data_IF_057533988686
#
_entry.id   IF_057533988686
#
_cell.length_a   1.000
_cell.length_b   1.000
_cell.length_c   1.000
_cell.angle_alpha   90.00
_cell.angle_beta   90.00
_cell.angle_gamma   90.00
#
_symmetry.space_group_name_H-M   'P 1'
#
loop_
_entity.id
_entity.type
_entity.pdbx_description
1 polymer ?
#
# COMPACT_ATOMS: atom_id res chain seq x y z
N UNK A 1 -33.78 5.49 10.21
CA UNK A 1 -32.18 6.22 10.38
C UNK A 1 -31.48 5.75 11.25
N UNK A 2 -30.06 5.11 11.10
CA UNK A 2 -29.40 4.97 12.27
C UNK A 2 -28.23 5.88 12.07
N UNK A 3 -28.05 6.52 13.23
CA UNK A 3 -26.69 7.65 12.95
C UNK A 3 -25.94 7.01 13.67
N UNK A 4 -24.58 7.23 13.21
CA UNK A 4 -23.14 6.76 13.51
C UNK A 4 -22.26 8.15 13.25
N UNK A 5 -20.93 7.75 13.76
CA UNK A 5 -20.21 9.06 13.72
C UNK A 5 -18.94 8.25 13.42
N UNK A 6 -17.97 9.70 12.91
CA UNK A 6 -16.83 8.68 12.41
C UNK A 6 -15.63 10.09 11.77
N UNK A 7 -14.65 10.34 12.46
CA UNK A 7 -14.16 10.86 12.66
C UNK A 7 -12.55 10.70 10.82
N UNK A 8 -13.59 12.00 9.97
CA UNK A 8 -12.70 11.71 8.68
C UNK A 8 -11.62 12.83 8.45
N UNK A 9 -10.69 12.52 7.68
CA UNK A 9 -9.68 13.07 7.08
C UNK A 9 -9.31 14.36 6.00
N UNK A 10 -8.83 15.43 5.76
CA UNK A 10 -9.10 15.78 4.54
C UNK A 10 -7.69 16.39 4.62
N UNK A 11 -7.10 16.01 3.43
CA UNK A 11 -5.44 16.46 3.06
C UNK A 11 -5.45 17.31 1.84
N UNK A 12 -5.32 18.61 1.99
CA UNK A 12 -5.07 19.34 1.07
C UNK A 12 -3.77 19.37 0.29
N UNK A 13 -3.48 18.85 -0.84
CA UNK A 13 -2.84 18.64 -1.68
C UNK A 13 -1.98 20.31 -2.13
N UNK A 14 -2.66 21.28 -2.17
CA UNK A 14 -1.97 22.73 -2.81
C UNK A 14 -0.87 22.81 -1.63
N UNK A 15 -1.39 22.31 -0.74
CA UNK A 15 -0.46 22.48 0.50
C UNK A 15 0.43 21.37 0.58
N UNK A 16 0.64 20.24 -0.31
CA UNK A 16 1.47 19.31 -0.14
C UNK A 16 2.72 19.70 -0.65
N UNK A 17 3.79 19.24 -0.14
CA UNK A 17 5.11 19.28 -0.33
C UNK A 17 5.92 18.51 -0.38
N UNK A 18 5.18 17.28 -0.15
CA UNK A 18 5.61 15.67 -0.78
C UNK A 18 7.57 15.34 0.49
N UNK A 19 6.83 16.07 1.17
CA UNK A 19 8.25 15.71 1.90
C UNK A 19 7.95 14.32 3.27
N UNK A 20 7.67 13.64 3.04
CA UNK A 20 7.14 11.80 3.63
C UNK A 20 7.50 11.48 4.99
N UNK A 21 7.33 12.81 5.53
CA UNK A 21 7.28 12.89 7.16
C UNK A 21 6.62 12.03 7.81
N UNK A 22 4.99 11.94 7.54
CA UNK A 22 3.79 11.47 7.55
C UNK A 22 3.98 9.61 7.63
N UNK A 23 4.97 9.29 6.61
CA UNK A 23 5.07 7.96 6.01
C UNK A 23 6.32 7.34 7.22
N UNK A 24 7.19 8.33 7.33
CA UNK A 24 8.42 8.27 8.80
C UNK A 24 8.14 7.72 9.38
N UNK A 25 6.83 8.36 9.98
CA UNK A 25 6.27 8.41 11.64
C UNK A 25 5.56 7.20 11.93
N UNK A 26 4.95 7.10 10.82
CA UNK A 26 3.67 5.82 10.87
C UNK A 26 4.64 4.69 10.56
N UNK A 27 5.60 4.33 9.82
CA UNK A 27 6.60 3.56 9.52
C UNK A 27 7.54 3.39 11.17
N UNK A 28 7.61 4.16 11.72
CA UNK A 28 8.78 4.15 13.10
C UNK A 28 7.51 3.64 14.20
N UNK A 29 6.29 3.38 14.53
CA UNK A 29 5.69 3.36 15.76
C UNK A 29 4.88 1.97 14.92
N UNK A 30 4.78 1.91 14.02
CA UNK A 30 3.32 0.63 13.52
C UNK A 30 4.42 -0.40 12.87
N UNK A 31 5.25 0.00 11.53
CA UNK A 31 5.31 -1.07 11.03
C UNK A 31 6.73 -1.12 10.56
N UNK A 32 8.32 -1.15 11.98
CA UNK A 32 8.87 -1.52 11.63
C UNK A 32 9.64 -2.92 12.31
N UNK A 33 8.67 -3.91 12.00
CA UNK A 33 9.00 -5.07 12.72
C UNK A 33 8.98 -6.27 11.32
N UNK A 34 9.75 -7.20 11.68
CA UNK A 34 9.97 -8.04 10.51
C UNK A 34 7.91 -8.44 10.17
N UNK A 35 8.14 -8.36 8.66
CA UNK A 35 6.53 -9.10 8.43
C UNK A 35 6.23 -7.68 7.49
N UNK A 36 6.64 -6.82 8.10
CA UNK A 36 6.24 -5.39 7.67
C UNK A 36 6.84 -4.25 7.36
N UNK A 37 7.83 -4.71 7.37
CA UNK A 37 9.41 -3.79 6.88
C UNK A 37 8.60 -3.30 5.34
N UNK A 38 8.47 -3.89 4.48
CA UNK A 38 7.87 -3.17 3.60
C UNK A 38 6.80 -2.91 3.72
N UNK A 39 5.98 -2.64 4.11
CA UNK A 39 5.13 -2.32 4.40
C UNK A 39 4.25 -0.40 4.93
N UNK A 40 3.73 0.09 4.09
CA UNK A 40 3.98 1.48 4.33
C UNK A 40 2.24 2.03 4.37
N UNK A 41 1.75 2.24 5.68
CA UNK A 41 0.47 2.30 5.86
C UNK A 41 0.02 4.17 5.34
N UNK A 42 1.03 4.30 5.89
CA UNK A 42 1.05 5.94 4.76
C UNK A 42 2.07 6.05 4.06
N UNK A 43 1.74 6.12 3.24
CA UNK A 43 2.99 6.80 2.01
C UNK A 43 2.58 8.03 0.85
N UNK A 44 3.34 8.19 0.23
CA UNK A 44 3.00 9.17 -0.50
C UNK A 44 3.68 9.00 -1.97
N UNK A 45 3.03 9.19 -3.29
CA UNK A 45 2.88 9.36 -4.35
C UNK A 45 3.37 10.36 -5.16
N UNK A 46 4.24 10.60 -5.98
CA UNK A 46 4.59 11.59 -7.19
C UNK A 46 3.94 11.09 -8.32
N UNK A 47 2.89 12.12 -9.10
CA UNK A 47 2.04 12.20 -10.11
C UNK A 47 2.58 12.47 -10.81
N UNK A 48 2.77 12.51 -12.41
CA UNK A 48 2.04 11.02 -12.82
C UNK A 48 3.32 9.81 -12.39
N UNK A 49 2.25 8.66 -12.05
CA UNK A 49 3.16 7.38 -11.53
C UNK A 49 2.26 6.46 -11.66
N UNK A 50 2.70 5.43 -11.30
CA UNK A 50 2.19 4.06 -11.03
C UNK A 50 1.82 3.60 -9.94
N UNK A 51 2.83 3.81 -8.23
CA UNK A 51 2.44 4.45 -7.14
C UNK A 51 2.66 3.27 -6.54
N UNK A 52 2.27 2.64 -5.33
CA UNK A 52 2.74 1.83 -4.57
C UNK A 52 1.39 1.11 -4.09
N UNK A 53 1.14 -0.22 -4.56
CA UNK A 53 1.89 -1.29 -5.40
C UNK A 53 1.80 -0.70 -6.47
N UNK A 54 2.87 -1.31 -7.52
CA UNK A 54 2.59 -0.87 -8.69
C UNK A 54 1.40 -1.11 -9.34
N UNK A 55 0.78 0.22 -10.21
CA UNK A 55 -0.44 0.26 -10.48
C UNK A 55 -1.71 0.01 -9.91
N UNK A 56 -1.54 0.10 -8.24
CA UNK A 56 -2.85 0.27 -7.57
C UNK A 56 -3.90 0.43 -8.07
N UNK A 57 -4.29 1.96 -8.86
CA UNK A 57 -5.36 2.03 -9.07
C UNK A 57 -6.12 1.11 -10.51
N UNK A 58 -5.09 0.29 -11.11
CA UNK A 58 -5.83 -0.25 -12.55
C UNK A 58 -6.34 -1.70 -11.78
N UNK A 59 -7.58 -1.70 -11.43
CA UNK A 59 -9.14 -2.28 -10.54
C UNK A 59 -9.01 -3.06 -11.95
N UNK A 60 -8.68 -3.23 -13.17
CA UNK A 60 -8.92 -4.43 -14.43
C UNK A 60 -8.00 -5.63 -13.91
N UNK A 61 -6.87 -4.95 -13.43
CA UNK A 61 -5.80 -5.90 -13.23
C UNK A 61 -5.99 -6.51 -11.75
N UNK A 62 -6.22 -5.49 -10.48
CA UNK A 62 -5.97 -5.53 -9.18
C UNK A 62 -7.67 -6.33 -8.80
N UNK A 63 -8.67 -6.00 -9.49
CA UNK A 63 -9.72 -6.32 -9.13
C UNK A 63 -10.54 -6.02 -7.67
N UNK A 64 -9.97 -4.68 -7.46
CA UNK A 64 -10.31 -4.56 -6.24
C UNK A 64 -11.75 -3.68 -6.12
N UNK A 65 -12.36 -3.09 -4.61
CA UNK A 65 -13.60 -2.64 -5.15
C UNK A 65 -14.68 -3.34 -5.07
N UNK A 66 -15.60 -2.64 -4.99
CA UNK A 66 -17.04 -3.33 -5.71
C UNK A 66 -17.41 -2.70 -7.59
N UNK A 67 -18.62 -4.00 -7.77
CA UNK A 67 -19.26 -3.56 -9.02
C UNK A 67 -20.72 -3.44 -8.76
N UNK A 68 -21.57 -3.02 -9.60
CA UNK A 68 -23.19 -2.99 -9.63
C UNK A 68 -23.53 -3.74 -10.67
N UNK A 69 -23.97 -4.62 -10.27
CA UNK A 69 -24.71 -5.71 -11.32
C UNK A 69 -25.66 -5.13 -11.40
N UNK A 70 -26.16 -5.76 -13.31
CA UNK A 70 -27.67 -5.15 -14.07
C UNK A 70 -28.55 -4.83 -13.30
N UNK A 71 -29.09 -6.02 -11.98
CA UNK A 71 -30.33 -5.82 -11.06
C UNK A 71 -30.00 -4.98 -9.79
N UNK A 72 -29.14 -4.17 -9.99
CA UNK A 72 -28.99 -2.65 -9.15
C UNK A 72 -27.90 -3.42 -7.71
N UNK A 73 -27.44 -4.19 -7.77
CA UNK A 73 -26.94 -5.36 -6.21
C UNK A 73 -25.31 -5.27 -6.42
N UNK A 74 -24.61 -4.90 -5.31
CA UNK A 74 -23.08 -4.18 -5.01
C UNK A 74 -22.73 -6.10 -4.89
N UNK A 75 -21.83 -6.09 -5.21
CA UNK A 75 -20.74 -7.26 -5.97
C UNK A 75 -19.24 -7.13 -5.01
N UNK A 76 -18.44 -7.53 -4.59
CA UNK A 76 -17.07 -7.12 -4.84
C UNK A 76 -16.13 -7.56 -6.12
N UNK A 77 -15.78 -7.36 -6.91
CA UNK A 77 -15.35 -6.99 -8.04
C UNK A 77 -14.42 -8.29 -8.27
N UNK A 78 -13.90 -8.40 -7.18
CA UNK A 78 -13.10 -10.06 -7.48
C UNK A 78 -14.09 -11.08 -7.17
N UNK A 79 -15.33 -11.02 -6.92
CA UNK A 79 -16.56 -11.76 -7.20
C UNK A 79 -17.06 -11.89 -5.57
N UNK A 80 -18.40 -12.89 -5.58
CA UNK A 80 -19.48 -12.91 -4.97
C UNK A 80 -18.65 -13.90 -3.62
N UNK A 81 -19.57 -14.21 -2.53
CA UNK A 81 -19.32 -15.26 -1.56
C UNK A 81 -18.57 -16.85 -2.10
N UNK A 82 -18.93 -17.07 -3.28
CA UNK A 82 -18.94 -18.61 -3.28
C UNK A 82 -17.23 -18.33 -4.40
N UNK A 83 -17.65 -17.48 -5.63
CA UNK A 83 -15.93 -16.87 -6.47
C UNK A 83 -15.04 -17.01 -5.41
N UNK A 84 -15.27 -16.13 -4.26
CA UNK A 84 -14.11 -15.54 -2.99
C UNK A 84 -13.72 -16.97 -2.45
N UNK A 85 -14.60 -17.76 -2.23
CA UNK A 85 -14.04 -19.32 -1.59
C UNK A 85 -13.59 -19.95 -2.44
N UNK A 86 -13.73 -20.26 -3.74
CA UNK A 86 -13.25 -21.02 -4.81
C UNK A 86 -11.55 -20.65 -4.84
N UNK A 87 -11.41 -19.63 -4.75
CA UNK A 87 -9.95 -18.46 -5.16
C UNK A 87 -9.00 -18.83 -3.80
N UNK A 88 -9.28 -19.19 -2.38
CA UNK A 88 -8.93 -19.55 -1.05
C UNK A 88 -7.22 -19.98 -0.76
N UNK A 89 -7.48 -21.14 -2.05
CA UNK A 89 -6.31 -21.87 -1.97
C UNK A 89 -5.27 -20.98 -2.50
N UNK A 90 -5.40 -20.32 -3.26
CA UNK A 90 -4.58 -19.36 -4.52
C UNK A 90 -5.15 -18.34 -5.08
N UNK A 91 -5.05 -16.97 -4.07
CA UNK A 91 -5.85 -15.85 -4.78
C UNK A 91 -5.16 -15.25 -5.91
N UNK A 92 -5.23 -15.49 -7.37
CA UNK A 92 -5.26 -15.15 -8.75
C UNK A 92 -5.08 -13.73 -8.53
N UNK A 93 -5.50 -12.24 -7.35
CA UNK A 93 -5.28 -11.04 -7.35
C UNK A 93 -4.17 -10.33 -6.72
N UNK A 94 -4.04 -11.52 -5.86
CA UNK A 94 -2.73 -10.85 -4.78
C UNK A 94 -1.77 -10.24 -5.59
N UNK A 95 -1.54 -8.89 -4.84
CA UNK A 95 -0.13 -8.42 -5.05
C UNK A 95 0.98 -9.23 -4.54
N UNK A 96 2.13 -9.83 -5.19
CA UNK A 96 3.44 -10.02 -5.02
C UNK A 96 4.17 -8.96 -4.37
N UNK A 97 5.54 -9.57 -3.44
CA UNK A 97 6.07 -8.82 -3.30
C UNK A 97 7.20 -8.03 -4.07
N UNK A 98 7.15 -7.91 -5.51
CA UNK A 98 7.56 -7.51 -6.52
C UNK A 98 6.69 -6.26 -6.95
N UNK A 99 5.53 -6.36 -6.91
CA UNK A 99 4.60 -5.39 -7.03
C UNK A 99 4.80 -4.41 -6.14
N UNK A 100 5.32 -4.42 -4.67
CA UNK A 100 5.58 -3.71 -3.67
C UNK A 100 7.31 -3.07 -4.45
N UNK A 101 7.90 -3.90 -3.26
CA UNK A 101 9.50 -4.00 -3.47
C UNK A 101 10.06 -5.13 -2.36
N UNK A 102 11.00 -5.82 -3.30
CA UNK A 102 12.06 -6.70 -1.82
C UNK A 102 12.67 -5.28 -0.83
N UNK A 103 12.43 -5.89 0.36
CA UNK A 103 12.94 -5.18 1.65
C UNK A 103 14.15 -5.20 1.82
N UNK A 104 14.91 -4.45 1.84
CA UNK A 104 16.52 -4.48 1.71
C UNK A 104 17.09 -3.32 2.89
N UNK A 105 18.21 -4.00 3.75
CA UNK A 105 19.44 -3.35 4.52
C UNK A 105 20.99 -3.48 3.77
N UNK A 106 21.67 -2.75 4.26
CA UNK A 106 23.11 -3.31 4.00
C UNK A 106 23.81 -3.19 5.47
N UNK A 107 24.93 -4.12 4.85
CA UNK A 107 25.89 -4.33 5.46
C UNK A 107 26.94 -3.74 5.69
N UNK A 108 26.22 -2.28 7.33
CA UNK A 108 26.95 -1.93 7.46
C UNK A 108 28.34 -2.00 8.51
N UNK A 109 28.30 -3.16 9.26
CA UNK A 109 29.31 -3.73 9.99
C UNK A 109 30.43 -3.74 8.94
N UNK A 110 30.32 -4.22 8.17
CA UNK A 110 31.45 -4.46 6.60
C UNK A 110 32.25 -3.04 6.39
N UNK A 111 31.92 -1.99 6.94
CA UNK A 111 32.44 -0.54 7.17
C UNK A 111 33.51 -0.51 7.98
N UNK A 112 33.10 -1.44 9.03
CA UNK A 112 34.01 -1.57 11.01
C UNK A 112 35.06 -1.98 10.74
N UNK A 113 34.20 -3.44 10.12
CA UNK A 113 34.90 -5.44 10.27
C UNK A 113 36.13 -5.60 9.15
N UNK A 114 36.27 -5.19 8.49
CA UNK A 114 36.56 -5.44 6.95
C UNK A 114 38.31 -5.65 7.60
N UNK A 115 38.97 -6.33 6.77
CA UNK A 115 40.42 -6.63 6.82
C UNK A 115 41.33 -5.47 6.51
N UNK A 116 42.12 -5.09 6.24
CA UNK A 116 43.10 -5.07 5.35
C UNK A 116 43.05 -5.17 4.00
N UNK A 117 42.95 -3.98 2.98
CA UNK A 117 42.28 -4.68 1.33
C UNK A 117 42.77 -3.87 0.76
N UNK A 118 43.05 -3.91 -0.78
CA UNK A 118 43.51 -3.17 -1.49
C UNK A 118 42.13 -1.89 -2.04
N UNK A 119 41.17 -2.20 -1.63
CA UNK A 119 39.92 -1.79 -1.72
C UNK A 119 38.96 -0.92 -0.42
N UNK A 120 38.86 0.03 -0.90
CA UNK A 120 37.79 0.36 0.69
C UNK A 120 36.80 -0.27 0.23
N UNK A 121 36.18 -0.84 1.57
CA UNK A 121 35.02 -1.45 2.16
C UNK A 121 33.71 -0.71 2.02
N UNK A 122 32.79 -1.30 0.97
CA UNK A 122 31.70 -0.55 0.98
C UNK A 122 30.63 -1.51 1.91
N UNK A 123 29.19 -1.14 2.52
CA UNK A 123 28.01 -1.95 2.76
C UNK A 123 27.49 -1.57 1.41
N UNK A 124 27.57 -3.12 1.19
CA UNK A 124 26.56 -3.80 -0.10
C UNK A 124 24.83 -3.98 0.71
N UNK A 125 23.40 -3.81 -0.28
CA UNK A 125 22.45 -4.19 -0.06
C UNK A 125 22.74 -5.76 -0.13
N UNK A 126 21.29 -6.22 1.13
CA UNK A 126 20.89 -7.66 1.59
C UNK A 126 19.38 -6.99 1.51
N UNK A 127 19.19 -8.75 1.18
CA UNK A 127 17.65 -9.05 1.20
C UNK A 127 16.86 -8.95 2.83
N UNK A 128 16.03 -8.11 3.09
CA UNK A 128 14.94 -8.51 4.36
C UNK A 128 14.80 -10.26 4.08
N UNK A 129 13.94 -10.36 3.47
CA UNK A 129 13.76 -11.34 3.06
C UNK A 129 14.41 -13.23 2.71
N UNK A 130 15.24 -13.27 2.09
CA UNK A 130 16.09 -13.82 1.80
C UNK A 130 17.49 -14.07 2.64
N UNK A 131 18.01 -12.67 2.89
CA UNK A 131 19.34 -12.49 3.97
C UNK A 131 20.20 -12.50 2.85
N UNK A 132 20.15 -12.91 1.79
CA UNK A 132 21.31 -12.78 0.86
C UNK A 132 21.44 -11.89 -0.09
N UNK A 133 22.86 -11.10 -0.48
CA UNK A 133 23.50 -10.29 -0.90
C UNK A 133 22.35 -9.86 -2.07
N UNK A 134 21.97 -8.72 -2.46
CA UNK A 134 21.47 -8.13 -3.63
C UNK A 134 22.49 -7.87 -4.43
N UNK A 135 22.67 -7.86 -5.47
CA UNK A 135 23.71 -7.36 -7.04
C UNK A 135 23.14 -6.05 -6.42
N UNK A 136 22.15 -5.56 -7.06
CA UNK A 136 21.77 -4.39 -7.35
C UNK A 136 20.21 -3.95 -6.68
N UNK A 137 19.49 -2.91 -6.26
CA UNK A 137 18.56 -2.57 -5.47
C UNK A 137 17.43 -1.80 -6.89
N UNK A 138 16.65 -2.53 -7.27
CA UNK A 138 15.95 -2.26 -8.97
C UNK A 138 14.58 -1.80 -8.17
N UNK A 139 14.40 -1.78 -7.55
CA UNK A 139 12.50 -0.57 -7.17
C UNK A 139 12.72 -0.49 -5.58
N UNK A 140 11.43 0.07 -5.14
CA UNK A 140 11.62 0.66 -3.39
C UNK A 140 10.26 1.33 -4.02
N UNK A 141 9.75 1.63 -2.81
CA UNK A 141 8.11 1.93 -2.11
C UNK A 141 7.91 3.32 -2.83
N UNK A 142 9.00 4.13 -3.03
CA UNK A 142 9.27 5.93 -3.62
C UNK A 142 10.27 5.87 -5.02
N UNK A 143 9.84 4.83 -5.42
CA UNK A 143 10.82 4.64 -7.14
C UNK A 143 10.84 5.90 -7.94
N UNK A 144 9.50 6.60 -8.03
CA UNK A 144 9.04 7.54 -9.05
C UNK A 144 9.26 8.97 -8.35
N UNK A 145 9.63 9.04 -7.25
CA UNK A 145 9.84 10.45 -6.75
C UNK A 145 10.57 11.40 -7.63
N UNK A 146 9.26 12.70 -7.38
CA UNK A 146 10.24 13.92 -8.44
C UNK A 146 10.28 13.28 -10.08
N UNK A 147 9.52 13.07 -10.07
CA UNK A 147 9.22 12.73 -12.01
C UNK A 147 10.52 11.39 -12.07
N UNK A 148 10.77 10.33 -11.43
CA UNK A 148 12.01 9.70 -11.40
C UNK A 148 11.53 8.41 -13.00
N UNK A 149 12.35 8.17 -13.49
CA UNK A 149 11.95 7.32 -14.89
C UNK A 149 11.14 8.32 -15.69
N UNK A 150 11.60 7.23 -16.97
CA UNK A 150 11.18 8.22 -18.24
C UNK A 150 9.72 8.13 -18.36
N UNK A 151 9.18 9.65 -18.82
CA UNK A 151 7.72 9.80 -18.73
C UNK A 151 6.97 8.55 -19.90
N UNK A 152 7.52 8.10 -20.30
CA UNK A 152 6.78 6.79 -21.26
C UNK A 152 6.11 5.78 -20.26
N UNK A 153 7.28 5.64 -19.04
CA UNK A 153 6.85 4.46 -18.01
C UNK A 153 6.02 5.03 -17.12
N UNK A 154 5.99 6.28 -16.64
CA UNK A 154 4.98 6.92 -15.77
C UNK A 154 3.50 7.35 -15.97
N UNK A 155 3.75 7.14 -17.58
CA UNK A 155 2.39 7.87 -18.18
C UNK A 155 1.23 6.89 -18.19
N UNK A 156 1.65 5.55 -17.53
CA UNK A 156 0.97 4.23 -17.64
C UNK A 156 0.39 4.29 -16.19
N UNK A 157 0.00 5.78 -15.68
CA UNK A 157 -0.68 5.85 -14.54
C UNK A 157 -2.18 5.97 -15.15
N UNK A 158 -2.77 5.29 -13.95
CA UNK A 158 -4.19 5.40 -14.53
C UNK A 158 -5.00 6.31 -14.86
N UNK A 159 -4.55 7.58 -14.16
CA UNK A 159 -5.35 8.36 -14.59
C UNK A 159 -5.14 9.65 -15.74
N UNK A 160 -3.88 8.74 -16.20
CA UNK A 160 -4.43 9.53 -17.98
C UNK A 160 -5.03 8.55 -19.47
N UNK A 161 -5.74 7.52 -18.71
CA UNK A 161 -6.38 6.49 -19.69
C UNK A 161 -6.95 7.60 -20.88
N UNK A 162 -7.90 8.15 -20.84
CA UNK A 162 -8.60 8.88 -21.42
C UNK A 162 -7.90 10.46 -22.04
N UNK A 163 -7.00 10.88 -22.05
CA UNK A 163 -6.17 11.82 -21.77
C UNK A 163 -4.80 11.86 -22.99
N UNK A 164 -4.89 12.97 -23.76
CA UNK A 164 -3.89 12.65 -24.94
C UNK A 164 -2.43 13.35 -24.14
N UNK A 165 -1.62 12.67 -23.68
CA UNK A 165 -0.32 12.49 -22.47
C UNK A 165 0.49 13.05 -23.22
N UNK A 166 0.60 12.87 -24.68
CA UNK A 166 1.97 13.77 -25.19
C UNK A 166 2.89 14.88 -24.83
N UNK A 167 1.94 16.06 -24.93
CA UNK A 167 2.01 16.87 -24.76
C UNK A 167 3.21 17.49 -22.78
N UNK A 168 2.69 16.38 -22.07
CA UNK A 168 2.89 16.16 -21.02
C UNK A 168 4.59 15.68 -20.81
N UNK A 169 5.00 14.94 -21.88
CA UNK A 169 6.16 14.74 -22.18
C UNK A 169 7.48 15.67 -22.48
N UNK A 170 6.65 16.79 -22.98
CA UNK A 170 7.69 17.70 -23.54
C UNK A 170 7.80 18.61 -22.01
N UNK A 171 9.42 19.39 -21.90
CA UNK A 171 10.28 19.94 -20.67
C UNK A 171 9.36 21.30 -20.41
N UNK A 172 8.88 21.87 -21.29
CA UNK A 172 7.82 22.77 -20.70
C UNK A 172 6.99 22.79 -20.38
N UNK A 173 5.93 21.50 -20.68
CA UNK A 173 4.48 21.43 -19.93
C UNK A 173 4.92 20.36 -18.92
N UNK A 174 6.39 20.22 -18.47
CA UNK A 174 6.24 18.91 -17.16
C UNK A 174 5.62 19.60 -15.78
N UNK A 175 4.65 18.36 -15.43
CA UNK A 175 4.07 18.77 -14.50
C UNK A 175 4.27 17.43 -13.12
N UNK A 176 4.57 18.05 -12.16
CA UNK A 176 4.26 17.10 -10.77
C UNK A 176 2.92 17.35 -9.67
N UNK A 177 2.58 16.32 -8.82
CA UNK A 177 1.92 16.66 -7.75
C UNK A 177 2.41 15.69 -6.11
N UNK A 178 1.82 15.77 -5.30
CA UNK A 178 2.14 15.01 -4.44
C UNK A 178 0.36 14.04 -3.92
N UNK A 179 0.37 12.54 -3.53
CA UNK A 179 -0.55 12.14 -3.18
C UNK A 179 -0.27 11.20 -2.13
N UNK A 180 -0.24 12.13 -1.18
CA UNK A 180 -0.39 11.72 0.18
C UNK A 180 -1.58 10.39 0.64
N UNK A 181 -1.41 9.58 1.03
CA UNK A 181 -2.37 8.32 0.96
C UNK A 181 -2.71 7.29 2.52
N UNK A 182 -3.59 6.94 2.91
CA UNK A 182 -3.15 5.73 3.72
C UNK A 182 -4.87 5.54 3.41
N UNK A 183 -5.54 4.44 4.76
CA UNK A 183 -6.66 3.78 4.43
C UNK A 183 -8.11 4.88 4.56
N UNK A 184 -8.83 4.63 4.02
CA UNK A 184 -9.82 5.81 3.46
C UNK A 184 -11.05 5.23 4.87
N UNK A 185 -10.72 4.04 5.70
CA UNK A 185 -11.62 3.66 7.06
C UNK A 185 -13.09 3.91 5.91
N UNK A 186 -13.60 3.23 5.00
CA UNK A 186 -14.68 3.67 4.02
C UNK A 186 -15.90 3.07 4.86
N UNK A 187 -17.33 3.70 4.44
CA UNK A 187 -18.65 3.55 5.20
C UNK A 187 -18.91 2.18 4.45
N UNK A 188 -18.58 1.89 3.42
CA UNK A 188 -18.84 0.43 2.55
C UNK A 188 -17.43 -0.20 2.02
N UNK A 189 -16.76 -0.51 3.27
CA UNK A 189 -15.37 -1.70 2.95
C UNK A 189 -15.40 -2.46 2.15
N UNK A 190 -14.76 -3.04 1.11
CA UNK A 190 -14.34 -3.58 0.23
C UNK A 190 -14.02 -5.06 0.70
N UNK A 191 -13.18 -4.38 1.92
CA UNK A 191 -11.90 -5.15 2.23
C UNK A 191 -12.85 -6.03 3.69
N UNK A 192 -13.77 -5.47 4.16
CA UNK A 192 -15.07 -6.16 5.11
C UNK A 192 -15.11 -7.48 4.65
N UNK A 193 -16.23 -6.89 3.47
CA UNK A 193 -16.94 -7.47 2.57
C UNK A 193 -16.07 -8.87 1.73
N UNK A 194 -14.81 -9.04 1.66
CA UNK A 194 -14.38 -9.90 0.75
C UNK A 194 -12.96 -10.17 1.62
N UNK A 195 -13.40 -10.67 3.57
CA UNK A 195 -13.10 -11.20 4.48
C UNK A 195 -13.62 -12.74 4.89
N UNK A 196 -13.41 -13.57 4.48
CA UNK A 196 -14.07 -14.78 4.62
C UNK A 196 -14.49 -15.58 6.12
N UNK A 197 -13.35 -14.90 7.10
CA UNK A 197 -13.45 -15.05 8.69
C UNK A 197 -13.90 -14.02 9.22
N UNK A 198 -14.21 -12.87 8.34
CA UNK A 198 -15.58 -12.00 8.84
C UNK A 198 -14.38 -11.12 10.18
N UNK A 199 -13.04 -10.94 9.79
CA UNK A 199 -11.68 -11.08 10.86
C UNK A 199 -11.62 -9.23 10.83
N UNK A 200 -12.31 -8.49 10.28
CA UNK A 200 -12.20 -7.31 9.52
C UNK A 200 -13.45 -6.67 10.34
N UNK A 201 -13.73 -5.56 11.00
CA UNK A 201 -15.04 -4.44 11.11
C UNK A 201 -14.95 -3.45 11.07
N UNK A 202 -16.07 -2.54 11.07
CA UNK A 202 -15.88 -1.19 11.32
C UNK A 202 -16.27 -0.76 12.78
N UNK A 203 -15.57 -0.25 13.78
CA UNK A 203 -16.45 0.43 14.80
C UNK A 203 -17.39 0.99 14.75
N UNK A 204 -18.25 1.26 15.70
CA UNK A 204 -19.38 1.87 15.55
C UNK A 204 -19.36 3.16 16.38
N UNK A 205 -18.71 3.34 17.36
CA UNK A 205 -18.33 4.41 17.98
C UNK A 205 -17.40 5.52 17.16
N UNK A 206 -16.32 5.25 16.27
CA UNK A 206 -15.68 5.88 15.62
C UNK A 206 -15.46 6.05 14.15
N UNK A 207 -16.03 4.70 13.46
CA UNK A 207 -15.96 4.51 11.76
C UNK A 207 -14.60 3.87 11.77
N UNK A 208 -14.00 3.56 12.95
CA UNK A 208 -12.39 3.28 12.56
C UNK A 208 -12.52 1.52 11.86
N UNK A 209 -12.33 1.38 10.75
CA UNK A 209 -11.84 0.07 10.14
C UNK A 209 -10.54 -0.62 10.76
N UNK A 210 -11.02 -1.91 10.99
CA UNK A 210 -9.42 -2.29 12.25
C UNK A 210 -9.83 -4.43 11.61
N UNK A 211 -8.51 -4.87 11.76
CA UNK A 211 -8.39 -6.11 11.53
C UNK A 211 -8.31 -6.63 12.71
N UNK A 212 -8.92 -7.76 13.29
CA UNK A 212 -8.91 -8.61 14.96
C UNK A 212 -7.82 -9.17 14.40
N UNK A 213 -6.72 -9.18 14.91
CA UNK A 213 -5.83 -9.62 15.14
C UNK A 213 -5.97 -11.38 15.14
N UNK A 214 -6.93 -11.74 16.52
CA UNK A 214 -6.47 -13.29 17.03
C UNK A 214 -7.91 -13.86 15.88
N UNK A 215 -8.73 -12.81 15.14
CA UNK A 215 -9.33 -14.05 14.30
C UNK A 215 -9.13 -13.66 12.62
N UNK A 216 -8.13 -12.89 12.64
CA UNK A 216 -7.44 -13.09 11.23
C UNK A 216 -6.89 -14.61 10.91
N UNK A 217 -7.39 -15.06 10.31
CA UNK A 217 -6.75 -16.21 9.33
C UNK A 217 -5.84 -16.75 8.46
N UNK A 218 -5.39 -14.78 7.81
CA UNK A 218 -4.53 -15.27 6.73
C UNK A 218 -5.23 -15.45 5.56
N UNK A 219 -6.05 -15.37 5.31
CA UNK A 219 -6.56 -15.85 3.96
C UNK A 219 -6.44 -14.35 2.83
N UNK A 220 -5.80 -13.72 2.99
CA UNK A 220 -5.63 -12.63 2.34
C UNK A 220 -6.10 -12.00 0.91
N UNK A 221 -7.53 -12.58 1.06
CA UNK A 221 -8.64 -11.67 0.27
C UNK A 221 -9.22 -10.74 0.03
N UNK A 222 -8.60 -10.07 1.56
CA UNK A 222 -8.81 -8.63 1.98
C UNK A 222 -7.54 -7.59 1.06
N UNK A 223 -6.23 -7.93 1.25
CA UNK A 223 -5.59 -7.28 0.30
C UNK A 223 -5.98 -7.14 -1.44
N UNK A 224 -6.57 -8.01 -2.12
CA UNK A 224 -7.21 -7.56 -3.33
C UNK A 224 -7.97 -6.94 -3.02
N UNK A 225 -9.40 -7.61 -2.41
CA UNK A 225 -10.33 -6.58 -2.25
C UNK A 225 -10.29 -5.33 -1.94
N UNK A 226 -9.21 -4.84 -1.31
CA UNK A 226 -9.51 -3.41 -1.18
C UNK A 226 -8.83 -2.53 -2.48
N UNK A 227 -9.37 -1.97 -2.79
CA UNK A 227 -9.13 -1.01 -4.39
C UNK A 227 -8.08 0.00 -4.09
N UNK A 228 -7.66 0.51 -2.99
CA UNK A 228 -6.69 0.63 -2.79
C UNK A 228 -5.40 0.69 -1.93
N UNK A 229 -5.48 -0.94 -2.22
CA UNK A 229 -4.00 -1.16 -1.67
C UNK A 229 -3.21 -0.98 -0.57
N UNK A 230 -3.85 -0.78 0.63
CA UNK A 230 -4.07 -0.28 1.91
C UNK A 230 -4.55 -1.42 3.07
N UNK A 231 -4.11 -2.47 2.59
CA UNK A 231 -3.88 -3.62 3.45
C UNK A 231 -2.97 -4.59 3.14
N UNK A 232 -1.81 -4.99 3.50
CA UNK A 232 -0.34 -5.18 3.94
C UNK A 232 -0.67 -6.64 4.34
N UNK A 233 0.08 -8.06 3.81
CA UNK A 233 -0.08 -9.08 4.35
C UNK A 233 1.56 -9.32 5.13
N UNK A 234 1.27 -9.34 6.83
CA UNK A 234 2.78 -9.59 7.69
C UNK A 234 3.28 -11.10 6.73
N UNK A 235 4.10 -11.38 6.40
CA UNK A 235 4.67 -12.23 5.67
C UNK A 235 4.97 -12.94 6.70
N UNK A 236 5.41 -12.68 8.26
CA UNK A 236 5.99 -13.23 9.16
C UNK A 236 4.83 -13.60 10.12
N UNK A 237 3.85 -13.34 10.64
CA UNK A 237 3.30 -13.61 11.27
C UNK A 237 1.78 -14.38 10.45
N UNK A 238 1.69 -14.33 8.98
CA UNK A 238 0.79 -14.61 8.58
C UNK A 238 -0.69 -14.07 8.30
N UNK A 239 -0.53 -12.97 8.89
CA UNK A 239 -1.86 -12.24 9.08
C UNK A 239 -1.98 -10.87 8.31
N UNK A 240 -2.92 -10.03 8.13
CA UNK A 240 -3.25 -9.22 7.35
C UNK A 240 -2.87 -7.70 8.09
N UNK A 241 -2.37 -7.13 8.38
CA UNK A 241 -2.70 -5.86 8.73
C UNK A 241 -2.52 -4.31 8.07
N UNK A 242 -2.88 -3.13 8.53
CA UNK A 242 -3.43 -2.00 7.63
C UNK A 242 -3.52 -0.93 8.89
N UNK A 243 -3.29 0.19 8.33
CA UNK A 243 -3.28 1.39 8.63
C UNK A 243 -4.48 1.43 10.20
N UNK A 244 -4.62 1.43 11.37
CA UNK A 244 -5.29 1.75 12.34
C UNK A 244 -5.87 2.92 12.63
N UNK A 245 -5.34 4.17 12.02
CA UNK A 245 -6.20 5.19 12.12
C UNK A 245 -5.33 6.07 13.52
N UNK A 246 -4.56 5.86 13.91
CA UNK A 246 -4.40 6.20 15.14
C UNK A 246 -4.93 5.89 16.24
N UNK A 247 -6.11 4.66 16.37
CA UNK A 247 -7.33 4.64 17.37
C UNK A 247 -6.58 4.75 18.95
N UNK A 248 -6.00 4.46 19.31
CA UNK A 248 -5.37 4.54 20.57
C UNK A 248 -4.95 5.98 20.95
N UNK A 249 -4.69 6.87 20.36
CA UNK A 249 -4.71 8.16 20.12
C UNK A 249 -6.11 9.10 19.90
N UNK A 250 -7.04 8.51 19.15
CA UNK A 250 -8.35 8.99 18.76
C UNK A 250 -8.95 8.75 20.02
N UNK A 251 -8.95 8.02 20.43
CA UNK A 251 -10.10 7.51 21.85
C UNK A 251 -9.31 8.28 23.30
N UNK A 252 -8.20 8.98 23.01
CA UNK A 252 -7.80 9.95 23.97
C UNK A 252 -7.95 11.36 23.23
N UNK A 253 -8.82 11.45 21.97
CA UNK A 253 -8.92 12.90 21.51
C UNK A 253 -7.59 13.63 20.98
N UNK A 254 -6.77 12.57 20.71
CA UNK A 254 -5.66 13.04 19.50
C UNK A 254 -5.44 13.19 18.54
N UNK A 255 -4.79 13.56 17.78
CA UNK A 255 -4.35 13.20 16.09
C UNK A 255 -3.43 11.95 16.14
#
# INVERSE_FOLDING_TARGET
>A
MKIRAQIGMVLNLDKCIGCHTCSVTCKNVWTSRPGVEYAWFNNVETKPGIGYPKEWENQDKWNGGWIRKPDGKLEPRQGGKWKLLMKIFANPNLPEIDDYYEPFTFDYDHLQSAPEMKHAPTARPRSLITGQRMEKIEWGPNWEEILGGEFSKRSKDKNFDDIQKDIYGQFENTFMMYLPRLCEHCLNPACVASCPSGSIYKREEDGIVLIDQDKCRGWRMCVSGCPYKKIYYNWKSGKAEKCIFCYPRIEAGQP
#
